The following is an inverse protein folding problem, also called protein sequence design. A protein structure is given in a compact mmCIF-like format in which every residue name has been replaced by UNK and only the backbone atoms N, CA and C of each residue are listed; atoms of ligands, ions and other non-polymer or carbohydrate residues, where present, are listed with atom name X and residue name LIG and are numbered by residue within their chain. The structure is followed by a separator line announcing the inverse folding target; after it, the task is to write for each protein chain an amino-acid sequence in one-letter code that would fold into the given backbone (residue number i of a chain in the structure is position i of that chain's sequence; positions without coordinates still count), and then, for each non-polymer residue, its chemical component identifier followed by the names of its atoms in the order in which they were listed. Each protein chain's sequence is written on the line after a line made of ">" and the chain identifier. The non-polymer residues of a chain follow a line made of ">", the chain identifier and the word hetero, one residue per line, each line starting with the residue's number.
data_IF_960527006932
#
_entry.id   IF_960527006932
#
_cell.length_a   1.000
_cell.length_b   1.000
_cell.length_c   1.000
_cell.angle_alpha   90.00
_cell.angle_beta   90.00
_cell.angle_gamma   90.00
#
_symmetry.space_group_name_H-M   'P 1'
#
loop_
_entity.id
_entity.type
_entity.pdbx_description
1 polymer ?
#
# COMPACT_ATOMS: atom_id res chain seq x y z
N UNK A 1 25.19 32.43 7.27
CA UNK A 1 25.91 31.15 7.90
C UNK A 1 24.91 30.95 9.27
N UNK A 2 24.09 29.76 9.04
CA UNK A 2 23.98 28.51 8.54
C UNK A 2 22.22 27.94 8.80
N UNK A 3 22.10 27.82 7.27
CA UNK A 3 21.05 26.77 7.50
C UNK A 3 21.27 25.35 8.15
N UNK A 4 20.96 24.39 8.93
CA UNK A 4 21.00 23.45 9.42
C UNK A 4 19.96 23.28 10.50
N UNK A 5 18.21 22.98 10.36
CA UNK A 5 17.69 22.15 10.84
C UNK A 5 17.47 20.91 10.37
N UNK A 6 17.90 19.82 10.21
CA UNK A 6 17.84 18.50 10.07
C UNK A 6 16.06 18.20 9.23
N UNK A 7 16.91 17.92 7.96
CA UNK A 7 15.48 17.31 7.06
C UNK A 7 15.48 15.77 7.82
N UNK A 8 14.90 15.32 8.62
CA UNK A 8 14.48 13.89 8.97
C UNK A 8 13.08 13.87 8.77
N UNK A 9 12.69 14.18 7.56
CA UNK A 9 11.38 13.47 6.94
C UNK A 9 11.08 12.35 6.30
N UNK A 10 11.49 11.68 6.22
CA UNK A 10 12.19 10.42 5.54
C UNK A 10 10.86 9.46 5.69
N UNK A 11 10.17 9.55 6.03
CA UNK A 11 8.93 8.78 6.82
C UNK A 11 7.83 9.01 7.37
N UNK A 12 7.07 10.48 6.97
CA UNK A 12 5.76 10.21 6.65
C UNK A 12 5.68 9.45 5.11
N UNK A 13 5.14 8.38 5.47
CA UNK A 13 4.86 7.59 4.59
C UNK A 13 3.76 8.54 3.68
N UNK A 14 3.66 8.69 2.63
CA UNK A 14 2.75 9.55 1.57
C UNK A 14 1.62 9.18 2.19
N UNK A 15 1.14 10.47 3.34
CA UNK A 15 -0.14 10.32 3.82
C UNK A 15 -1.20 10.27 2.86
N UNK A 16 -1.81 8.96 2.53
CA UNK A 16 -2.33 8.36 1.83
C UNK A 16 -3.93 8.48 3.05
N UNK A 17 -4.87 8.60 1.80
CA UNK A 17 -5.97 9.38 2.54
C UNK A 17 -7.29 7.43 3.31
N UNK A 18 -6.61 6.70 2.61
CA UNK A 18 -6.95 5.62 2.47
C UNK A 18 -6.39 4.53 3.37
N UNK A 19 -6.88 3.13 3.66
CA UNK A 19 -6.11 2.00 4.65
C UNK A 19 -5.75 1.12 3.63
N UNK A 20 -6.09 1.59 2.08
CA UNK A 20 -5.45 0.31 1.23
C UNK A 20 -4.04 0.47 1.29
N UNK A 21 -3.53 -0.76 1.40
CA UNK A 21 -2.27 -0.96 0.95
C UNK A 21 -1.81 -1.41 -0.26
N UNK A 22 -0.39 -1.27 -0.71
CA UNK A 22 0.06 -1.25 -1.76
C UNK A 22 -1.25 -2.51 -2.93
N UNK A 23 -1.76 -2.34 -4.06
CA UNK A 23 -2.17 -3.01 -4.88
C UNK A 23 -1.41 -3.81 -5.83
N UNK A 24 0.10 -4.33 -5.28
CA UNK A 24 1.02 -5.15 -5.79
C UNK A 24 0.42 -6.28 -6.32
N UNK A 25 -0.13 -6.70 -8.00
CA UNK A 25 -0.62 -7.67 -8.48
C UNK A 25 0.41 -8.59 -8.41
N UNK A 26 0.92 -9.60 -7.52
CA UNK A 26 1.87 -10.78 -7.46
C UNK A 26 1.03 -11.76 -9.16
N UNK A 27 1.60 -11.03 -10.48
CA UNK A 27 1.55 -12.14 -11.50
C UNK A 27 1.68 -12.96 -11.00
N UNK A 28 0.76 -14.08 -10.19
CA UNK A 28 1.43 -15.58 -10.41
C UNK A 28 2.08 -16.23 -11.39
N UNK A 29 3.24 -16.49 -11.66
CA UNK A 29 3.95 -16.55 -13.11
C UNK A 29 3.25 -17.61 -14.21
N UNK A 30 1.70 -18.12 -13.71
CA UNK A 30 1.20 -19.79 -14.25
C UNK A 30 0.17 -19.58 -15.00
N UNK A 31 -0.68 -18.47 -15.32
CA UNK A 31 -1.22 -18.28 -16.54
C UNK A 31 -1.48 -17.19 -17.60
N UNK A 32 -0.52 -16.97 -18.57
CA UNK A 32 -1.11 -15.65 -19.34
C UNK A 32 -0.23 -16.66 -20.41
N UNK A 33 -0.82 -17.43 -20.89
CA UNK A 33 -1.15 -17.76 -21.93
C UNK A 33 -2.58 -18.32 -22.27
N UNK A 34 -3.78 -17.42 -22.71
CA UNK A 34 -5.02 -17.39 -22.98
C UNK A 34 -5.32 -18.38 -24.39
N UNK A 35 -4.82 -19.36 -24.45
CA UNK A 35 -4.98 -20.37 -25.36
C UNK A 35 -6.28 -21.16 -25.49
N UNK A 36 -7.17 -20.20 -26.34
CA UNK A 36 -8.57 -20.25 -26.80
C UNK A 36 -8.85 -21.90 -27.14
N UNK A 37 -8.27 -22.73 -26.44
CA UNK A 37 -8.37 -24.33 -26.56
C UNK A 37 -8.83 -24.62 -25.19
N UNK A 38 -10.76 -25.24 -25.58
CA UNK A 38 -11.53 -25.30 -25.16
C UNK A 38 -11.20 -25.89 -23.22
N UNK A 39 -10.83 -25.30 -22.47
CA UNK A 39 -10.86 -25.53 -21.08
C UNK A 39 -12.07 -25.22 -20.70
N UNK A 40 -12.75 -26.38 -20.23
CA UNK A 40 -13.42 -26.66 -19.38
C UNK A 40 -13.50 -26.29 -18.00
N UNK A 41 -13.82 -24.72 -17.95
CA UNK A 41 -13.17 -24.19 -16.48
C UNK A 41 -14.15 -24.50 -16.13
N UNK A 42 -14.15 -25.19 -14.91
CA UNK A 42 -15.12 -26.07 -13.71
C UNK A 42 -15.95 -24.50 -12.88
N UNK A 43 -17.11 -25.06 -12.82
CA UNK A 43 -17.74 -24.21 -12.08
C UNK A 43 -16.96 -23.61 -10.64
N UNK A 44 -16.45 -24.38 -9.77
CA UNK A 44 -15.59 -24.10 -9.10
C UNK A 44 -14.38 -22.77 -9.38
N UNK A 45 -13.83 -23.13 -10.38
CA UNK A 45 -12.79 -22.30 -11.17
C UNK A 45 -13.20 -20.84 -11.60
N UNK A 46 -14.61 -20.65 -11.93
CA UNK A 46 -15.60 -19.35 -12.03
C UNK A 46 -15.95 -18.87 -10.74
N UNK A 47 -15.99 -19.95 -9.85
CA UNK A 47 -16.42 -19.10 -8.48
C UNK A 47 -15.24 -17.94 -7.54
N UNK A 48 -14.13 -19.08 -7.79
CA UNK A 48 -12.59 -18.12 -7.21
C UNK A 48 -12.31 -17.17 -8.40
N UNK A 49 -12.30 -16.83 -9.87
CA UNK A 49 -12.01 -15.66 -10.17
C UNK A 49 -13.12 -14.79 -9.60
N UNK A 50 -14.31 -15.52 -9.87
CA UNK A 50 -15.55 -14.39 -9.59
C UNK A 50 -15.05 -13.65 -7.96
N UNK A 51 -14.73 -14.28 -6.97
CA UNK A 51 -14.27 -13.66 -5.69
C UNK A 51 -13.17 -12.82 -6.28
N UNK A 52 -12.38 -13.07 -7.06
CA UNK A 52 -10.71 -12.61 -6.78
C UNK A 52 -11.45 -10.55 -7.67
N UNK A 53 -12.59 -11.35 -8.36
CA UNK A 53 -13.09 -10.15 -9.54
C UNK A 53 -13.73 -9.16 -8.52
N UNK A 54 -14.30 -9.97 -7.49
CA UNK A 54 -15.11 -8.89 -6.72
C UNK A 54 -14.34 -8.17 -5.57
N UNK A 55 -13.09 -8.46 -5.03
CA UNK A 55 -11.72 -8.11 -4.36
C UNK A 55 -11.25 -6.99 -5.02
N UNK A 56 -10.66 -7.36 -6.45
CA UNK A 56 -10.34 -6.17 -7.37
C UNK A 56 -11.50 -4.92 -6.66
N UNK A 57 -12.64 -4.99 -7.27
CA UNK A 57 -13.56 -4.13 -7.46
C UNK A 57 -14.00 -3.63 -6.07
N UNK A 58 -13.62 -4.07 -4.76
CA UNK A 58 -13.39 -3.16 -3.61
C UNK A 58 -12.40 -2.68 -3.81
N UNK A 59 -10.90 -2.81 -3.94
CA UNK A 59 -9.76 -2.47 -3.73
C UNK A 59 -9.99 -0.96 -4.74
N UNK A 60 -10.08 -1.11 -6.26
CA UNK A 60 -10.48 -0.39 -6.98
C UNK A 60 -11.21 1.17 -6.27
N UNK A 61 -12.07 0.76 -5.54
CA UNK A 61 -13.44 1.54 -5.28
C UNK A 61 -13.01 2.14 -4.40
N UNK A 62 -12.06 2.13 -3.30
CA UNK A 62 -11.35 2.46 -2.53
C UNK A 62 -10.48 3.33 -2.50
N UNK A 63 -9.69 2.96 -3.70
CA UNK A 63 -8.24 3.93 -4.29
C UNK A 63 -9.24 5.03 -5.12
N UNK A 64 -10.36 4.83 -5.84
CA UNK A 64 -11.21 5.80 -6.19
C UNK A 64 -11.47 7.28 -5.22
N UNK A 65 -12.17 6.58 -4.15
CA UNK A 65 -12.50 7.35 -2.36
C UNK A 65 -11.06 8.10 -2.31
N UNK A 66 -10.18 7.70 -2.29
CA UNK A 66 -8.98 8.27 -2.01
C UNK A 66 -8.56 9.28 -2.73
N UNK A 67 -8.40 9.01 -4.06
CA UNK A 67 -8.32 9.78 -5.48
C UNK A 67 -9.04 11.09 -5.27
N UNK A 68 -10.39 11.27 -4.92
CA UNK A 68 -11.26 12.02 -4.71
C UNK A 68 -11.15 13.20 -3.51
N UNK A 69 -10.96 12.71 -2.27
CA UNK A 69 -9.98 13.20 -1.13
C UNK A 69 -9.19 14.27 -1.74
N UNK A 70 -7.64 13.65 -2.73
CA UNK A 70 -6.61 14.00 -2.60
C UNK A 70 -7.18 15.43 -3.89
N UNK A 71 -8.04 15.06 -4.95
CA UNK A 71 -8.10 15.96 -5.84
C UNK A 71 -9.03 17.05 -5.23
N UNK A 72 -9.85 17.20 -4.12
CA UNK A 72 -10.48 18.38 -3.80
C UNK A 72 -9.61 18.94 -2.33
N UNK A 73 -8.46 18.28 -1.86
CA UNK A 73 -7.39 19.38 -1.19
C UNK A 73 -6.71 20.12 -2.45
N UNK A 74 -6.36 19.12 -3.32
CA UNK A 74 -5.73 19.95 -3.87
C UNK A 74 -6.20 21.48 -4.94
N UNK A 75 -7.91 20.97 -5.04
CA UNK A 75 -8.17 22.06 -5.38
C UNK A 75 -8.65 23.35 -4.14
N UNK A 76 -8.65 22.86 -3.34
CA UNK A 76 -8.95 23.62 -2.00
C UNK A 76 -7.56 24.26 -1.54
N UNK A 77 -6.65 24.20 -1.94
CA UNK A 77 -5.06 24.22 -2.06
C UNK A 77 -4.70 25.40 -3.03
N UNK A 78 -5.43 25.61 -4.45
CA UNK A 78 -5.10 26.14 -5.52
C UNK A 78 -6.21 27.81 -5.05
N UNK A 79 -7.07 27.03 -4.57
CA UNK A 79 -8.13 28.52 -4.31
C UNK A 79 -7.45 28.93 -3.18
N UNK A 80 -7.17 28.70 -2.08
CA UNK A 80 -6.11 29.29 -1.13
C UNK A 80 -5.04 29.89 -1.39
N UNK A 81 -3.93 29.32 -2.18
CA UNK A 81 -3.00 29.79 -2.52
C UNK A 81 -3.11 31.06 -3.89
N UNK A 82 -4.49 30.76 -4.66
CA UNK A 82 -4.59 32.51 -5.55
C UNK A 82 -4.89 33.76 -4.52
N UNK A 83 -5.80 33.40 -3.48
CA UNK A 83 -6.68 34.40 -2.26
C UNK A 83 -5.12 34.71 -1.90
N UNK A 84 -4.51 33.97 -1.70
CA UNK A 84 -3.17 34.21 -0.24
C UNK A 84 -2.28 35.07 -1.18
N UNK A 85 -2.55 35.04 -2.80
CA UNK A 85 -1.72 35.64 -3.82
C UNK A 85 -2.37 37.18 -3.77
N UNK A 86 -3.10 37.30 -3.71
CA UNK A 86 -4.37 38.65 -4.01
C UNK A 86 -3.83 39.31 -2.52
N UNK A 87 -4.04 38.64 -1.49
CA UNK A 87 -3.86 39.32 0.15
C UNK A 87 -2.27 39.70 -0.07
N UNK A 88 -1.27 39.45 -0.32
CA UNK A 88 0.19 39.64 -0.80
C UNK A 88 0.10 41.14 -1.32
N UNK A 89 -0.39 41.05 -2.75
CA UNK A 89 -0.67 42.55 -3.52
C UNK A 89 -0.94 43.70 -2.35
N UNK A 90 -2.31 43.26 -1.58
CA UNK A 90 -2.44 44.33 -0.93
C UNK A 90 -1.79 45.02 0.78
N UNK A 91 -1.67 43.39 1.13
CA UNK A 91 -0.69 43.84 2.08
C UNK A 91 0.82 44.54 1.67
N UNK A 92 1.32 44.17 0.64
CA UNK A 92 2.57 45.19 0.10
C UNK A 92 2.23 46.35 -0.02
N UNK A 93 0.94 47.07 0.05
CA UNK A 93 1.05 48.41 0.19
C UNK A 93 1.42 49.20 1.47
N UNK A 94 1.85 50.30 1.36
CA UNK A 94 2.35 50.94 2.86
C UNK A 94 0.94 51.20 3.40
N UNK A 95 0.86 51.24 4.85
CA UNK A 95 -0.29 51.75 5.61
C UNK A 95 -0.73 53.02 5.45
N UNK A 96 -0.05 54.43 4.96
CA UNK A 96 -0.18 55.22 4.71
C UNK A 96 -0.98 55.92 3.10
N UNK A 97 -1.14 54.74 2.25
CA UNK A 97 -1.48 54.61 0.99
C UNK A 97 -2.33 53.95 0.89
N UNK A 98 -2.85 52.81 2.27
CA UNK A 98 -3.68 52.20 1.87
C UNK A 98 -5.42 53.17 1.84
N UNK A 99 -6.32 53.31 0.99
CA UNK A 99 -7.53 53.46 0.83
C UNK A 99 -8.55 52.57 1.97
N UNK A 100 -9.61 53.00 2.18
CA UNK A 100 -10.83 51.99 2.80
C UNK A 100 -10.97 50.61 1.93
N UNK A 101 -11.07 50.88 0.76
CA UNK A 101 -10.91 50.09 -0.50
C UNK A 101 -10.02 48.69 -0.19
N UNK A 102 -8.93 49.13 -0.07
CA UNK A 102 -7.79 48.09 0.44
C UNK A 102 -7.88 47.18 1.71
N UNK A 103 -7.98 48.52 2.92
CA UNK A 103 -8.73 47.70 4.14
C UNK A 103 -10.18 46.82 4.04
N UNK A 104 -10.57 47.71 3.38
CA UNK A 104 -12.40 46.22 3.18
C UNK A 104 -11.91 44.48 2.41
N UNK A 105 -11.37 45.22 1.14
CA UNK A 105 -10.42 43.80 0.88
C UNK A 105 -9.87 43.04 1.24
N UNK A 106 -8.98 43.22 1.82
CA UNK A 106 -7.75 42.52 2.74
C UNK A 106 -8.90 42.12 3.89
N UNK A 107 -9.83 42.57 4.62
CA UNK A 107 -10.86 41.79 5.51
C UNK A 107 -11.30 40.73 5.02
N UNK A 108 -11.88 40.79 3.68
CA UNK A 108 -12.58 39.95 2.62
C UNK A 108 -11.98 39.02 2.46
N UNK A 109 -10.95 38.91 1.50
CA UNK A 109 -9.80 37.86 1.50
C UNK A 109 -9.51 37.15 2.94
N UNK A 110 -9.41 37.59 3.83
CA UNK A 110 -8.86 36.66 5.17
C UNK A 110 -9.94 35.76 5.20
N UNK A 111 -10.98 36.60 5.59
CA UNK A 111 -12.42 35.76 5.55
C UNK A 111 -13.30 35.00 4.69
N UNK A 112 -12.37 34.59 3.30
CA UNK A 112 -12.15 33.65 2.82
C UNK A 112 -11.41 32.73 2.56
N UNK A 113 -10.16 33.28 3.15
CA UNK A 113 -8.91 32.11 3.17
C UNK A 113 -9.60 31.33 4.34
N UNK A 114 -10.27 32.00 5.88
CA UNK A 114 -10.68 31.35 6.36
C UNK A 114 -11.06 29.85 6.31
N UNK A 115 -12.26 30.62 5.98
CA UNK A 115 -13.37 29.60 5.65
C UNK A 115 -12.74 28.55 4.45
N UNK A 116 -12.01 28.34 3.58
CA UNK A 116 -11.50 27.38 2.89
C UNK A 116 -10.43 26.37 3.50
N UNK A 117 -9.92 27.28 4.66
CA UNK A 117 -9.12 26.98 5.52
C UNK A 117 -9.91 25.51 6.37
N UNK A 118 -10.69 25.87 6.98
CA UNK A 118 -12.10 25.71 7.56
C UNK A 118 -12.35 24.10 6.94
N UNK A 119 -12.56 24.17 5.79
CA UNK A 119 -13.27 23.35 4.52
C UNK A 119 -12.27 22.31 4.31
N UNK A 120 -11.27 22.99 4.72
CA UNK A 120 -9.97 21.60 4.37
C UNK A 120 -9.72 20.77 5.48
N UNK A 121 -9.51 21.55 7.00
CA UNK A 121 -9.40 20.78 8.03
C UNK A 121 -10.88 19.66 8.08
N UNK A 122 -12.39 20.11 7.26
CA UNK A 122 -12.95 19.11 7.56
C UNK A 122 -12.91 17.85 6.31
N UNK A 123 -12.53 18.28 5.23
CA UNK A 123 -11.74 17.22 4.49
C UNK A 123 -11.27 16.33 5.16
N UNK A 124 -10.38 16.80 6.00
CA UNK A 124 -9.11 15.89 6.87
C UNK A 124 -9.45 15.29 7.54
N UNK A 125 -10.42 15.42 8.18
CA UNK A 125 -11.28 14.93 9.49
C UNK A 125 -12.39 13.58 8.75
N UNK A 126 -12.73 13.96 7.70
CA UNK A 126 -13.99 13.03 6.81
C UNK A 126 -12.95 11.66 6.21
N UNK A 127 -11.57 12.29 5.63
CA UNK A 127 -10.65 11.19 5.46
C UNK A 127 -10.21 10.13 6.35
N UNK A 128 -10.23 10.60 7.09
CA UNK A 128 -9.47 10.02 8.31
C UNK A 128 -10.92 8.61 9.18
N UNK A 129 -11.50 9.66 8.88
CA UNK A 129 -12.97 8.34 9.16
C UNK A 129 -13.33 7.38 8.32
N UNK A 130 -13.32 7.63 7.11
CA UNK A 130 -13.23 6.62 5.91
C UNK A 130 -12.07 6.00 5.69
N UNK A 131 -10.65 6.52 6.74
CA UNK A 131 -9.54 5.54 6.97
C UNK A 131 -9.88 4.01 8.22
N UNK A 132 -10.48 4.79 9.05
CA UNK A 132 -10.63 3.75 9.99
C UNK A 132 -11.73 3.04 10.17
N UNK A 133 -13.13 3.76 9.01
CA UNK A 133 -13.56 2.95 8.66
C UNK A 133 -13.42 1.17 7.64
N UNK A 134 -12.24 1.57 7.02
CA UNK A 134 -12.43 0.57 6.01
C UNK A 134 -11.34 -0.31 6.84
N UNK A 135 -10.33 0.14 7.50
CA UNK A 135 -9.35 -0.87 8.28
C UNK A 135 -10.48 -1.48 9.31
N UNK A 136 -11.88 -0.97 9.90
CA UNK A 136 -12.57 -2.00 10.83
C UNK A 136 -13.00 -3.06 9.80
N UNK A 137 -13.67 -2.88 8.76
CA UNK A 137 -14.07 -3.48 7.47
C UNK A 137 -12.87 -4.92 7.13
N UNK A 138 -12.21 -4.34 7.10
CA UNK A 138 -10.27 -5.18 6.85
C UNK A 138 -10.49 -6.55 8.18
N UNK A 139 -10.90 -5.67 9.31
CA UNK A 139 -10.60 -6.43 10.45
C UNK A 139 -11.96 -7.12 10.95
N UNK A 140 -12.99 -6.61 10.61
CA UNK A 140 -14.22 -7.92 10.44
C UNK A 140 -14.25 -9.05 9.94
N UNK A 141 -13.25 -8.73 8.41
CA UNK A 141 -13.26 -9.60 7.32
C UNK A 141 -12.48 -10.80 7.69
N UNK A 142 -11.12 -10.42 7.81
CA UNK A 142 -10.24 -11.43 8.60
C UNK A 142 -10.42 -12.39 10.09
N UNK A 143 -11.46 -11.79 10.89
CA UNK A 143 -11.82 -12.42 12.07
C UNK A 143 -12.90 -13.32 11.69
N UNK A 144 -14.14 -13.04 10.42
CA UNK A 144 -14.91 -14.17 9.89
C UNK A 144 -14.47 -14.96 9.54
N UNK A 145 -13.10 -14.78 8.37
CA UNK A 145 -12.51 -15.73 7.95
C UNK A 145 -11.94 -16.52 8.95
N UNK A 146 -10.93 -15.87 9.93
CA UNK A 146 -10.15 -17.23 10.84
C UNK A 146 -11.79 -17.74 11.83
N UNK A 147 -12.31 -17.11 12.24
CA UNK A 147 -13.53 -18.22 12.80
C UNK A 147 -14.36 -19.34 11.78
N UNK A 148 -14.70 -19.04 10.34
CA UNK A 148 -14.93 -20.06 9.14
C UNK A 148 -14.43 -21.06 8.93
N UNK A 149 -12.91 -20.99 8.96
CA UNK A 149 -11.60 -21.67 8.13
C UNK A 149 -11.01 -22.31 10.01
N UNK A 150 -11.06 -21.98 11.22
CA UNK A 150 -10.70 -22.47 12.44
C UNK A 150 -10.69 -24.03 12.35
N UNK A 151 -12.25 -24.65 12.13
CA UNK A 151 -12.32 -26.17 12.31
C UNK A 151 -11.54 -27.00 10.87
N UNK A 152 -11.22 -25.93 9.41
CA UNK A 152 -10.50 -26.89 8.97
C UNK A 152 -9.20 -27.01 9.23
N UNK A 153 -8.09 -26.05 10.07
CA UNK A 153 -7.30 -26.17 10.62
C UNK A 153 -7.34 -27.22 11.49
N UNK A 154 -8.39 -27.35 12.27
CA UNK A 154 -8.40 -28.47 13.36
C UNK A 154 -7.98 -29.62 12.86
N UNK A 155 -9.25 -30.01 11.73
CA UNK A 155 -9.00 -31.58 10.77
C UNK A 155 -7.50 -31.60 10.31
N UNK A 156 -6.95 -30.72 9.99
CA UNK A 156 -5.39 -31.08 9.19
C UNK A 156 -4.67 -31.05 10.34
N UNK A 157 -4.71 -30.48 11.38
CA UNK A 157 -3.67 -30.88 12.57
C UNK A 157 -3.90 -32.45 12.96
N UNK A 158 -5.12 -32.61 12.87
CA UNK A 158 -5.59 -33.71 13.57
C UNK A 158 -4.69 -35.15 12.73
N UNK A 159 -4.78 -35.00 11.40
CA UNK A 159 -4.03 -35.69 10.04
C UNK A 159 -2.60 -36.00 10.22
N UNK A 160 -1.74 -35.11 10.91
CA UNK A 160 -0.65 -34.93 11.04
C UNK A 160 -0.15 -35.54 12.45
N UNK A 161 -0.40 -36.72 12.64
CA UNK A 161 -0.09 -37.73 13.83
C UNK A 161 1.38 -38.34 12.85
N UNK A 162 2.83 -38.09 13.76
CA UNK A 162 4.35 -38.24 13.29
C UNK A 162 4.17 -40.02 13.02
N UNK A 163 4.65 -40.03 11.82
CA UNK A 163 4.92 -41.36 11.16
C UNK A 163 5.60 -42.35 12.76
N UNK A 164 5.05 -43.52 13.06
CA UNK A 164 5.34 -44.07 14.06
C UNK A 164 6.98 -44.58 13.21
N UNK A 165 8.14 -43.95 14.02
CA UNK A 165 9.47 -44.89 13.69
C UNK A 165 9.03 -46.22 13.29
N UNK A 166 9.09 -46.19 11.45
CA UNK A 166 9.87 -47.49 11.41
C UNK A 166 11.18 -47.91 11.71
N UNK A 167 11.66 -49.05 12.66
CA UNK A 167 12.93 -49.69 12.35
C UNK A 167 12.89 -50.20 11.22
N UNK A 168 14.19 -49.43 10.70
CA UNK A 168 14.59 -50.52 9.46
C UNK A 168 15.41 -51.83 9.88
N UNK A 169 15.53 -52.81 9.24
CA UNK A 169 15.82 -54.09 9.51
C UNK A 169 17.17 -53.88 8.45
N UNK A 170 18.72 -54.28 9.70
CA UNK A 170 20.09 -54.08 9.38
C UNK A 170 20.12 -55.03 8.25
N UNK A 171 21.19 -54.30 7.64
CA UNK A 171 21.79 -55.34 5.86
C UNK A 171 22.99 -55.94 6.23
N UNK A 172 23.32 -57.01 6.08
CA UNK A 172 24.45 -57.77 6.71
C UNK A 172 25.81 -56.93 6.45
N UNK A 173 26.68 -57.78 7.29
CA UNK A 173 28.20 -57.08 6.91
C UNK A 173 28.89 -57.56 5.85
N UNK A 174 29.71 -57.39 4.70
CA UNK A 174 30.61 -57.52 4.27
C UNK A 174 31.12 -56.20 3.52
N UNK A 175 32.40 -55.73 3.94
CA UNK A 175 33.09 -54.89 3.35
C UNK A 175 33.81 -55.25 1.30
N UNK A 176 34.98 -53.98 1.03
CA UNK A 176 35.26 -52.52 1.60
C UNK A 176 35.01 -51.44 0.99
N UNK A 177 35.83 -50.36 1.66
CA UNK A 177 36.11 -48.92 1.49
C UNK A 177 36.38 -48.63 -0.20
N UNK A 178 36.54 -47.59 -1.07
CA UNK A 178 37.24 -47.13 -1.69
C UNK A 178 37.33 -45.65 -1.31
N UNK A 179 38.44 -45.07 -0.32
CA UNK A 179 38.50 -43.69 -0.21
C UNK A 179 38.97 -42.75 -1.32
N UNK A 180 38.31 -41.69 -2.32
CA UNK A 180 38.65 -40.77 -2.81
C UNK A 180 38.30 -39.27 -2.26
N UNK A 181 39.33 -38.82 -1.54
CA UNK A 181 39.83 -37.03 -1.39
C UNK A 181 39.24 -36.70 -2.95
N UNK A 182 38.72 -35.35 -2.27
CA UNK A 182 38.48 -34.14 -3.46
C UNK A 182 38.63 -33.01 -3.11
N UNK A 183 39.32 -32.26 -2.32
CA UNK A 183 39.40 -30.75 -2.13
C UNK A 183 37.71 -29.95 -2.18
N UNK A 184 37.78 -29.22 -0.65
CA UNK A 184 37.05 -28.12 -0.52
C UNK A 184 38.61 -27.18 -1.21
N UNK A 185 37.89 -25.72 -2.28
CA UNK A 185 38.52 -24.69 -2.17
C UNK A 185 36.95 -23.62 -1.99
N UNK A 186 37.60 -23.13 -1.13
CA UNK A 186 37.41 -21.73 -1.00
C UNK A 186 37.23 -20.64 -1.37
N UNK A 187 36.09 -19.92 -1.67
CA UNK A 187 35.86 -18.27 -1.31
C UNK A 187 36.57 -17.55 -1.69
N UNK A 188 36.37 -16.49 -2.84
CA UNK A 188 36.70 -15.38 -3.47
C UNK A 188 35.08 -14.29 -3.87
N UNK A 189 35.81 -13.34 -2.76
CA UNK A 189 34.49 -11.96 -2.94
C UNK A 189 34.83 -11.10 -4.15
N UNK A 190 34.02 -10.33 -4.46
CA UNK A 190 33.75 -9.06 -4.83
C UNK A 190 34.91 -8.45 -5.96
N UNK A 191 33.86 -7.80 -7.07
CA UNK A 191 34.45 -6.57 -7.84
C UNK A 191 34.25 -6.85 -9.05
N UNK A 192 33.26 -6.08 -9.52
CA UNK A 192 33.80 -4.99 -10.95
C UNK A 192 33.41 -5.79 -12.43
N UNK A 193 31.93 -4.88 -12.48
CA UNK A 193 31.86 -4.34 -14.36
C UNK A 193 31.18 -5.45 -15.22
N UNK A 194 30.27 -4.97 -15.87
CA UNK A 194 29.56 -5.23 -17.38
C UNK A 194 28.94 -6.26 -17.48
N UNK A 195 27.53 -5.46 -18.06
CA UNK A 195 26.18 -6.01 -18.56
C UNK A 195 27.08 -5.90 -20.28
N UNK A 196 26.46 -7.68 -21.33
CA UNK A 196 25.46 -7.45 -22.19
C UNK A 196 25.12 -8.91 -22.19
N UNK A 197 23.96 -9.26 -22.00
CA UNK A 197 23.32 -10.80 -23.52
C UNK A 197 22.66 -9.92 -24.53
N UNK A 198 22.36 -9.87 -25.49
CA UNK A 198 21.54 -9.58 -26.51
C UNK A 198 20.22 -10.27 -26.14
#
# INVERSE_FOLDING_TARGET
>A
MELKKSFSDSERALRSYGAVSETEWTTDKGHLDVSMAESTISPEEIEVEMARIQRLREVLVRRESELRFMMDDIQLCKDIMSLKQELRLIVAVPEKDKNKKHRQQEEELILKIHKLVQKRDFLVDDAEVERLREKEEDKEMAEFLRLKLRPLEQKLKVTQNPPKKRQIPEAPPNKPSITKSGAAIIKDCCGATQCAVM
#
